data_IF_048553219766
#
_entry.id   IF_048553219766
#
_cell.length_a   1.000
_cell.length_b   1.000
_cell.length_c   1.000
_cell.angle_alpha   90.00
_cell.angle_beta   90.00
_cell.angle_gamma   90.00
#
_symmetry.space_group_name_H-M   'P 1'
#
loop_
_entity.id
_entity.type
_entity.pdbx_description
1 polymer ?
#
# COMPACT_ATOMS: atom_id res chain seq x y z
N UNK A 1 -17.33 -38.02 5.20
CA UNK A 1 -15.94 -37.26 5.27
C UNK A 1 -15.25 -36.37 5.49
N UNK A 2 -15.42 -36.10 6.92
CA UNK A 2 -14.92 -34.92 7.48
C UNK A 2 -13.86 -35.13 8.99
N UNK A 3 -12.69 -34.70 8.15
CA UNK A 3 -11.24 -35.06 8.82
C UNK A 3 -11.36 -33.65 9.36
N UNK A 4 -11.55 -32.87 10.14
CA UNK A 4 -11.00 -31.25 10.36
C UNK A 4 -10.07 -31.38 12.10
N UNK A 5 -8.85 -31.71 11.57
CA UNK A 5 -8.15 -32.01 12.47
C UNK A 5 -7.62 -30.53 13.41
N UNK A 6 -8.34 -30.79 14.47
CA UNK A 6 -8.30 -29.84 15.41
C UNK A 6 -6.91 -29.58 16.26
N UNK A 7 -5.93 -29.37 15.06
CA UNK A 7 -4.22 -29.40 15.84
C UNK A 7 -4.53 -28.25 16.78
N UNK A 8 -3.91 -28.24 18.27
CA UNK A 8 -3.49 -27.21 19.01
C UNK A 8 -2.96 -26.09 18.35
N UNK A 9 -3.43 -25.06 18.40
CA UNK A 9 -2.78 -23.39 17.68
C UNK A 9 -1.46 -23.19 19.01
N UNK A 10 -0.26 -22.92 18.31
CA UNK A 10 0.51 -23.01 19.42
C UNK A 10 0.84 -21.31 18.58
N UNK A 11 0.88 -20.37 19.80
CA UNK A 11 1.29 -18.70 18.82
C UNK A 11 2.13 -18.15 20.18
N UNK A 12 3.28 -17.72 19.03
CA UNK A 12 4.19 -17.48 20.01
C UNK A 12 4.65 -15.54 19.66
N UNK A 13 4.93 -14.70 20.43
CA UNK A 13 5.22 -13.48 21.04
C UNK A 13 6.12 -12.81 21.02
N UNK A 14 6.64 -12.16 20.51
CA UNK A 14 8.18 -11.04 20.57
C UNK A 14 7.40 -9.58 21.21
N UNK A 15 7.92 -9.28 22.11
CA UNK A 15 7.38 -7.71 22.62
C UNK A 15 8.52 -7.11 23.79
N UNK A 16 8.98 -5.82 23.51
CA UNK A 16 9.50 -5.07 24.31
C UNK A 16 8.39 -4.58 25.41
N UNK A 17 7.37 -4.65 25.49
CA UNK A 17 6.55 -4.46 26.81
C UNK A 17 6.21 -4.93 27.72
N UNK A 18 6.18 -4.63 29.03
CA UNK A 18 6.24 -5.17 30.34
C UNK A 18 4.84 -6.46 30.03
N UNK A 19 4.81 -7.26 30.29
CA UNK A 19 3.84 -8.47 30.84
C UNK A 19 3.34 -8.28 32.00
N UNK A 20 1.91 -8.54 31.97
CA UNK A 20 1.68 -9.27 33.04
C UNK A 20 0.37 -9.45 33.05
N UNK A 21 -0.30 -10.87 33.90
CA UNK A 21 -1.56 -11.19 33.55
C UNK A 21 -3.00 -10.65 33.63
N UNK A 22 -2.67 -9.06 33.58
CA UNK A 22 -3.79 -8.04 33.70
C UNK A 22 -3.58 -7.40 32.34
N UNK A 23 -2.41 -7.43 31.48
CA UNK A 23 -2.64 -7.10 30.19
C UNK A 23 -2.17 -7.94 28.97
N UNK A 24 -1.76 -9.19 29.27
CA UNK A 24 -1.29 -9.98 28.67
C UNK A 24 -3.05 -10.09 27.41
N UNK A 25 -4.02 -10.42 28.07
CA UNK A 25 -5.24 -10.45 26.92
C UNK A 25 -5.62 -9.16 26.04
N UNK A 26 -5.31 -8.15 26.59
CA UNK A 26 -5.45 -6.81 26.10
C UNK A 26 -3.85 -6.75 24.40
N UNK A 27 -3.15 -7.14 25.18
CA UNK A 27 -1.60 -7.06 24.51
C UNK A 27 -2.01 -7.79 23.38
N UNK A 28 -2.29 -9.34 23.25
CA UNK A 28 -2.17 -10.60 22.41
C UNK A 28 -3.84 -10.26 21.69
N UNK A 29 -4.74 -9.63 21.77
CA UNK A 29 -6.04 -9.29 21.14
C UNK A 29 -5.60 -8.26 20.02
N UNK A 30 -4.67 -7.07 20.55
CA UNK A 30 -4.28 -5.90 20.42
C UNK A 30 -3.44 -5.66 19.08
N UNK A 31 -2.60 -6.64 19.02
CA UNK A 31 -1.55 -6.90 17.95
C UNK A 31 -1.73 -7.42 17.35
N UNK A 32 -2.56 -8.81 17.09
CA UNK A 32 -3.18 -9.16 16.29
C UNK A 32 -4.32 -8.40 15.43
N UNK A 33 -5.33 -8.06 15.93
CA UNK A 33 -6.30 -6.79 15.59
C UNK A 33 -5.71 -5.93 14.75
N UNK A 34 -4.23 -5.25 15.04
CA UNK A 34 -4.20 -4.04 14.54
C UNK A 34 -3.21 -4.82 13.20
N UNK A 35 -2.95 -6.26 13.04
CA UNK A 35 -2.06 -6.54 11.42
C UNK A 35 -2.87 -6.80 10.88
N UNK A 36 -4.29 -7.00 11.29
CA UNK A 36 -5.76 -7.91 10.81
C UNK A 36 -6.35 -6.75 9.92
N UNK A 37 -6.52 -5.76 10.99
CA UNK A 37 -7.58 -4.26 10.65
C UNK A 37 -6.60 -3.11 9.81
N UNK A 38 -5.53 -3.02 9.93
CA UNK A 38 -4.73 -2.12 9.56
C UNK A 38 -4.40 -2.40 8.04
N UNK A 39 -3.23 -3.45 8.34
CA UNK A 39 -1.84 -3.54 7.76
C UNK A 39 -2.98 -4.96 6.29
N UNK A 40 -3.70 -5.99 6.82
CA UNK A 40 -4.17 -6.83 5.79
C UNK A 40 -5.08 -6.23 4.68
N UNK A 41 -6.50 -5.14 5.93
CA UNK A 41 -7.22 -4.43 5.24
C UNK A 41 -6.67 -3.59 4.25
N UNK A 42 -5.47 -3.15 4.33
CA UNK A 42 -4.81 -1.87 3.66
C UNK A 42 -4.28 -2.59 2.29
N UNK A 43 -3.71 -3.44 2.25
CA UNK A 43 -3.36 -4.30 1.35
C UNK A 43 -4.86 -4.84 0.82
N UNK A 44 -5.30 -4.89 0.77
CA UNK A 44 -7.08 -5.36 0.37
C UNK A 44 -7.58 -4.68 -0.50
N UNK A 45 -8.22 -3.35 0.27
CA UNK A 45 -9.32 -2.55 -0.05
C UNK A 45 -8.27 -1.15 -0.14
N UNK A 46 -6.81 -0.44 -0.51
CA UNK A 46 -6.24 0.29 -0.60
C UNK A 46 -5.71 0.27 -1.82
N UNK A 47 -5.81 -0.52 -2.60
CA UNK A 47 -5.55 -0.53 -3.86
C UNK A 47 -4.12 -1.57 -4.42
N UNK A 48 -3.77 -2.19 -3.21
CA UNK A 48 -2.38 -3.11 -3.47
C UNK A 48 -3.18 -4.85 -4.02
N UNK A 49 -4.70 -4.85 -3.85
CA UNK A 49 -5.43 -6.15 -4.85
C UNK A 49 -4.49 -7.45 -4.20
N UNK A 50 -4.31 -7.43 -3.32
CA UNK A 50 -3.72 -8.55 -2.29
C UNK A 50 -4.72 -9.92 -2.46
N UNK A 51 -6.14 -9.95 -2.30
CA UNK A 51 -6.56 -10.47 -2.38
C UNK A 51 -6.91 -11.22 -4.19
N UNK A 52 -6.38 -10.49 -5.14
CA UNK A 52 -6.11 -11.20 -6.61
C UNK A 52 -4.88 -11.80 -6.81
N UNK A 53 -5.36 -13.01 -7.14
CA UNK A 53 -4.24 -14.03 -7.41
C UNK A 53 -3.79 -13.71 -8.91
N UNK A 54 -3.24 -12.76 -9.12
CA UNK A 54 -2.37 -12.57 -10.71
C UNK A 54 -1.71 -13.33 -11.14
N UNK A 55 -1.51 -14.84 -10.62
CA UNK A 55 -1.18 -16.09 -11.35
C UNK A 55 -2.25 -17.35 -11.55
N UNK A 56 -3.26 -17.10 -12.35
CA UNK A 56 -3.60 -18.42 -13.11
C UNK A 56 -2.69 -19.03 -14.25
N UNK A 57 -2.17 -19.62 -13.55
CA UNK A 57 -1.56 -20.35 -14.88
C UNK A 57 0.25 -20.89 -14.95
N UNK A 58 0.79 -20.14 -14.14
CA UNK A 58 2.18 -20.36 -14.24
C UNK A 58 2.89 -20.85 -12.60
N UNK A 59 3.37 -21.71 -11.93
CA UNK A 59 4.42 -21.75 -10.99
C UNK A 59 5.31 -20.58 -10.86
N UNK A 60 4.94 -20.31 -9.57
CA UNK A 60 5.61 -19.21 -8.97
C UNK A 60 5.10 -17.53 -9.85
N UNK A 61 4.33 -17.62 -10.21
CA UNK A 61 4.14 -15.76 -10.56
C UNK A 61 3.42 -15.79 -9.83
N UNK A 62 2.08 -16.26 -9.44
CA UNK A 62 1.65 -15.34 -7.82
C UNK A 62 2.22 -14.88 -6.92
N UNK A 63 3.51 -15.74 -6.99
CA UNK A 63 4.48 -15.54 -5.41
C UNK A 63 5.18 -13.90 -5.63
N UNK A 64 5.79 -14.00 -7.09
CA UNK A 64 6.26 -13.50 -7.56
C UNK A 64 5.87 -11.66 -7.67
N UNK A 65 4.54 -11.42 -8.11
CA UNK A 65 3.63 -10.36 -7.89
C UNK A 65 2.97 -10.22 -6.55
N UNK A 66 2.96 -11.39 -5.36
CA UNK A 66 2.72 -10.72 -3.84
C UNK A 66 3.95 -10.02 -3.14
N UNK A 67 5.21 -10.69 -3.83
CA UNK A 67 6.32 -9.69 -3.29
C UNK A 67 6.50 -8.49 -3.72
N UNK A 68 6.16 -8.46 -5.26
CA UNK A 68 6.10 -6.85 -5.78
C UNK A 68 5.26 -5.94 -5.35
N UNK A 69 4.09 -6.71 -4.86
CA UNK A 69 2.88 -5.83 -4.00
C UNK A 69 3.68 -5.32 -3.02
N UNK A 70 4.44 -6.01 -2.08
CA UNK A 70 4.56 -6.24 -1.04
C UNK A 70 6.09 -5.13 -0.99
N UNK A 71 6.94 -5.12 -1.81
CA UNK A 71 7.58 -4.09 -2.33
C UNK A 71 7.27 -2.65 -2.22
N UNK A 72 6.52 -2.76 -3.07
CA UNK A 72 5.61 -1.79 -3.20
C UNK A 72 4.65 -0.87 -2.04
N UNK A 73 4.42 -1.52 -1.54
CA UNK A 73 3.48 -1.33 -0.22
C UNK A 73 4.98 -0.39 0.84
N UNK A 74 5.99 -1.35 1.14
CA UNK A 74 6.96 -1.02 1.59
C UNK A 74 7.73 0.44 1.27
N UNK A 75 7.82 0.72 0.16
CA UNK A 75 8.23 1.83 -0.46
C UNK A 75 7.10 2.96 -0.43
N UNK A 76 6.24 2.60 -0.08
CA UNK A 76 5.08 3.96 -0.04
C UNK A 76 5.14 4.18 1.69
N UNK A 77 5.11 2.83 2.28
CA UNK A 77 5.22 3.25 3.74
C UNK A 77 6.68 4.31 4.37
N UNK A 78 7.70 3.80 3.13
CA UNK A 78 8.89 4.51 3.62
C UNK A 78 8.73 5.92 2.80
N UNK A 79 8.09 6.47 1.95
CA UNK A 79 7.84 7.54 1.01
C UNK A 79 7.06 8.49 2.22
N UNK A 80 5.72 7.82 3.34
CA UNK A 80 5.29 8.39 3.72
C UNK A 80 5.51 8.53 5.00
N UNK A 81 6.45 8.24 5.37
CA UNK A 81 7.58 8.39 6.56
C UNK A 81 8.65 9.32 6.56
N UNK A 82 8.88 9.42 5.14
CA UNK A 82 10.33 10.38 5.41
C UNK A 82 10.17 11.76 3.83
N UNK A 83 8.54 11.80 3.19
CA UNK A 83 9.03 12.44 1.96
C UNK A 83 7.42 13.42 2.38
N UNK A 84 7.69 14.86 3.43
CA UNK A 84 6.72 15.58 3.20
C UNK A 84 5.79 16.18 1.75
N UNK A 85 6.65 15.85 0.64
CA UNK A 85 6.26 16.24 -0.78
C UNK A 85 5.12 15.29 -0.96
N UNK A 86 5.38 13.85 -0.52
CA UNK A 86 4.71 13.12 -1.29
C UNK A 86 3.11 12.69 0.29
N UNK A 87 3.78 13.27 1.38
CA UNK A 87 2.18 13.34 1.91
C UNK A 87 1.12 14.58 1.63
N UNK A 88 1.74 15.73 1.21
CA UNK A 88 1.23 16.82 0.64
C UNK A 88 0.64 16.37 -1.15
N UNK A 89 0.94 15.48 -1.73
CA UNK A 89 0.46 14.89 -2.56
C UNK A 89 -0.74 14.30 -2.31
N UNK A 90 -0.46 13.06 -1.97
CA UNK A 90 -1.34 12.59 -1.31
C UNK A 90 -2.37 12.92 -0.26
N UNK A 91 -2.64 13.75 0.14
CA UNK A 91 -3.34 14.97 1.25
C UNK A 91 -4.26 15.51 -0.10
N UNK A 92 -3.71 16.27 -1.03
CA UNK A 92 -4.39 16.99 -2.50
C UNK A 92 -5.02 15.67 -3.12
N UNK A 93 -4.67 14.68 -3.36
CA UNK A 93 -5.41 13.38 -4.11
C UNK A 93 -6.70 12.81 -3.15
N UNK A 94 -7.07 13.07 -1.65
CA UNK A 94 -7.79 12.38 -0.99
C UNK A 94 -7.64 10.97 -0.98
N UNK A 95 -6.98 10.08 -1.56
CA UNK A 95 -6.74 8.58 -1.60
C UNK A 95 -5.45 8.67 -2.47
N UNK A 96 -4.41 7.52 -1.84
CA UNK A 96 -3.63 6.84 -2.60
C UNK A 96 -3.75 5.86 -4.19
N UNK A 97 -5.04 5.65 -4.08
CA UNK A 97 -5.69 5.63 -5.37
C UNK A 97 -5.48 6.31 -6.26
N UNK A 98 -6.04 7.46 -6.10
CA UNK A 98 -6.23 8.59 -6.42
C UNK A 98 -5.36 9.40 -6.97
N UNK A 99 -4.42 9.47 -6.22
CA UNK A 99 -2.75 9.42 -6.65
C UNK A 99 -2.15 8.74 -7.58
N UNK A 100 -2.23 7.35 -7.24
CA UNK A 100 -1.50 6.83 -8.28
C UNK A 100 -2.28 7.15 -9.55
N UNK A 101 -3.69 7.03 -9.93
CA UNK A 101 -4.65 7.94 -10.96
C UNK A 101 -3.34 8.97 -11.45
N UNK A 102 -3.40 9.93 -10.97
CA UNK A 102 -3.12 11.40 -11.42
C UNK A 102 -1.39 11.11 -11.71
N UNK A 103 -0.57 10.26 -10.44
CA UNK A 103 0.54 10.18 -11.23
C UNK A 103 0.93 9.39 -12.54
N UNK A 104 -0.12 8.27 -13.06
CA UNK A 104 -0.40 7.61 -14.26
C UNK A 104 -0.83 8.62 -15.42
N UNK A 105 -1.49 9.32 -14.97
CA UNK A 105 -2.08 9.94 -15.77
C UNK A 105 -0.82 11.64 -16.28
N UNK A 106 -0.47 12.29 -15.46
CA UNK A 106 1.06 12.84 -15.62
C UNK A 106 2.42 12.11 -16.48
N UNK A 107 2.29 10.87 -16.22
CA UNK A 107 3.28 9.88 -16.79
C UNK A 107 2.97 9.95 -18.78
N UNK A 108 1.70 9.67 -18.47
CA UNK A 108 1.28 9.80 -20.02
C UNK A 108 1.15 10.62 -20.61
N UNK A 109 0.89 12.36 -19.89
CA UNK A 109 0.38 13.67 -20.43
C UNK A 109 1.92 14.45 -20.63
N UNK A 110 3.04 14.17 -19.85
CA UNK A 110 3.89 15.22 -19.20
C UNK A 110 5.26 14.66 -19.22
N UNK A 111 6.02 15.12 -20.09
CA UNK A 111 7.37 14.82 -19.72
C UNK A 111 7.57 15.68 -18.72
N UNK A 112 8.10 14.58 -17.28
CA UNK A 112 8.67 14.74 -16.20
C UNK A 112 9.85 14.95 -15.76
N UNK A 113 10.88 16.02 -15.40
CA UNK A 113 12.22 16.18 -15.11
C UNK A 113 12.18 15.60 -13.64
N UNK A 114 11.45 15.57 -12.90
CA UNK A 114 11.86 14.78 -11.50
C UNK A 114 10.78 14.61 -10.77
N UNK A 115 10.68 14.08 -9.33
CA UNK A 115 9.99 13.71 -8.68
C UNK A 115 9.24 14.66 -7.89
N UNK A 116 10.06 15.78 -7.75
CA UNK A 116 9.76 17.19 -6.94
C UNK A 116 8.62 17.84 -7.59
N UNK A 117 8.78 17.97 -9.20
CA UNK A 117 8.07 18.27 -9.93
C UNK A 117 6.97 17.41 -10.24
N UNK A 118 6.53 16.22 -10.32
CA UNK A 118 5.93 15.59 -10.10
C UNK A 118 4.60 15.58 -8.89
N UNK A 119 5.49 15.33 -7.42
CA UNK A 119 4.47 15.83 -6.54
C UNK A 119 4.03 16.57 -6.12
N UNK A 120 4.87 18.02 -6.50
CA UNK A 120 4.34 19.53 -6.33
C UNK A 120 3.05 19.50 -6.92
N UNK A 121 2.94 19.07 -8.31
CA UNK A 121 2.12 19.96 -9.71
C UNK A 121 1.07 18.58 -9.24
N UNK A 122 1.13 17.50 -8.38
CA UNK A 122 -0.02 17.29 -8.25
C UNK A 122 -0.63 17.90 -6.60
N UNK A 123 0.45 18.05 -5.73
CA UNK A 123 0.17 18.69 -4.14
C UNK A 123 -0.78 20.11 -4.67
N UNK A 124 0.04 20.92 -5.02
CA UNK A 124 -0.07 22.41 -5.25
C UNK A 124 -0.68 22.92 -6.72
N UNK A 125 -0.86 22.03 -7.73
CA UNK A 125 -1.15 22.49 -9.26
C UNK A 125 -0.04 22.67 -10.03
N UNK A 126 -0.19 22.62 -11.20
CA UNK A 126 0.87 22.61 -12.08
C UNK A 126 0.04 23.60 -13.46
N UNK A 127 1.07 24.40 -14.12
CA UNK A 127 0.25 25.11 -15.62
C UNK A 127 0.35 23.97 -16.71
N UNK A 128 -1.19 23.68 -16.69
CA UNK A 128 -1.26 23.12 -17.90
C UNK A 128 -1.40 23.52 -18.77
N UNK A 129 -0.74 22.77 -19.90
CA UNK A 129 -0.92 22.59 -21.37
C UNK A 129 -2.58 22.81 -22.18
N UNK A 130 -2.51 23.64 -22.86
CA UNK A 130 -3.86 23.74 -23.95
C UNK A 130 -3.57 22.30 -24.52
N UNK A 131 -4.99 21.50 -24.15
CA UNK A 131 -4.79 20.13 -25.35
C UNK A 131 -5.13 20.83 -26.81
N UNK A 132 -4.00 20.90 -28.13
CA UNK A 132 -4.03 21.33 -29.22
C UNK A 132 -4.23 19.74 -30.13
N UNK A 133 -5.23 19.54 -31.18
CA UNK A 133 -4.71 18.11 -32.00
C UNK A 133 -3.39 18.66 -32.90
N UNK A 134 -2.65 17.43 -32.71
CA UNK A 134 -1.69 17.30 -34.08
C UNK A 134 -2.65 17.71 -35.35
N UNK A 135 -2.07 19.13 -35.66
CA UNK A 135 -2.86 19.18 -37.79
C UNK A 135 -1.80 18.77 -38.75
N UNK A 136 -0.54 18.24 -37.82
CA UNK A 136 0.72 17.57 -38.69
C UNK A 136 -0.12 16.04 -39.40
#
# INVERSE_FOLDING_TARGET
MNDFRQGKKHFTWITDLPISANNVYELIRGARWKIENETFNTLKNQGYEFEHNFGHGHQHLCHLFAYLMMLAFLIDQVQQHCCGMFLSAVKKAGSRSSLWMLMRAFFVSYFIDSWQDLYHSIAYGFKGARLTPNTS
#
